data_IF_308949661341
#
_entry.id   IF_308949661341
#
_cell.length_a   1.000
_cell.length_b   1.000
_cell.length_c   1.000
_cell.angle_alpha   90.00
_cell.angle_beta   90.00
_cell.angle_gamma   90.00
#
_symmetry.space_group_name_H-M   'P 1'
#
loop_
_entity.id
_entity.type
_entity.pdbx_description
1 polymer ?
#
# COMPACT_ATOMS: atom_id res chain seq x y z
N UNK A 1 -27.20 0.47 -57.11
CA UNK A 1 -27.82 -0.59 -56.14
C UNK A 1 -26.78 -1.94 -55.75
N UNK A 2 -26.25 -1.92 -54.40
CA UNK A 2 -26.26 -3.02 -53.82
C UNK A 2 -25.50 -2.67 -52.35
N UNK A 3 -26.34 -2.29 -51.76
CA UNK A 3 -26.16 -2.24 -50.31
C UNK A 3 -25.24 -3.78 -49.88
N UNK A 4 -24.36 -3.93 -49.05
CA UNK A 4 -23.89 -5.01 -48.53
C UNK A 4 -24.02 -4.40 -47.04
N UNK A 5 -25.20 -5.01 -46.66
CA UNK A 5 -25.63 -4.82 -44.52
C UNK A 5 -24.48 -5.96 -44.44
N UNK A 6 -23.48 -5.69 -43.63
CA UNK A 6 -22.70 -6.49 -42.71
C UNK A 6 -23.60 -6.45 -41.50
N UNK A 7 -24.85 -7.51 -41.09
CA UNK A 7 -25.14 -7.78 -39.99
C UNK A 7 -24.10 -8.46 -38.99
N UNK A 8 -23.68 -8.37 -38.27
CA UNK A 8 -22.60 -8.90 -37.51
C UNK A 8 -23.61 -9.57 -36.28
N UNK A 9 -23.83 -10.46 -36.24
CA UNK A 9 -24.77 -11.61 -34.65
C UNK A 9 -23.46 -11.61 -34.07
N UNK A 10 -22.81 -11.44 -33.09
CA UNK A 10 -22.29 -12.34 -31.93
C UNK A 10 -22.45 -11.84 -30.29
N UNK A 11 -23.16 -12.82 -29.77
CA UNK A 11 -23.46 -14.06 -28.96
C UNK A 11 -22.53 -13.51 -27.71
N UNK A 12 -23.35 -13.59 -26.40
CA UNK A 12 -22.74 -13.91 -25.25
C UNK A 12 -21.21 -15.14 -24.70
N UNK A 13 -20.31 -13.81 -23.62
CA UNK A 13 -19.84 -14.50 -22.96
C UNK A 13 -19.53 -13.82 -21.92
N UNK A 14 -20.61 -13.94 -20.47
CA UNK A 14 -20.37 -13.47 -19.26
C UNK A 14 -19.34 -14.22 -18.45
N UNK A 15 -18.32 -14.08 -17.05
CA UNK A 15 -17.49 -14.49 -16.43
C UNK A 15 -16.26 -13.87 -17.19
N UNK A 16 -15.01 -12.83 -16.19
CA UNK A 16 -15.06 -13.03 -15.09
C UNK A 16 -14.14 -12.99 -14.85
N UNK A 17 -13.27 -12.45 -14.58
CA UNK A 17 -11.57 -11.98 -13.80
C UNK A 17 -11.36 -11.34 -13.51
N UNK A 18 -11.06 -10.82 -12.46
CA UNK A 18 -10.02 -10.45 -11.39
C UNK A 18 -9.09 -9.54 -11.85
N UNK A 19 -9.40 -8.15 -10.86
CA UNK A 19 -8.44 -7.49 -10.95
C UNK A 19 -7.33 -7.63 -9.81
N UNK A 20 -5.65 -7.23 -10.26
CA UNK A 20 -4.65 -7.46 -9.75
C UNK A 20 -4.39 -5.89 -9.16
N UNK A 21 -5.29 -5.18 -7.71
CA UNK A 21 -4.57 -4.32 -6.77
C UNK A 21 -2.93 -4.24 -7.07
N UNK A 22 -2.35 -3.50 -7.24
CA UNK A 22 -1.18 -3.00 -6.22
C UNK A 22 -0.76 -2.65 -4.99
N UNK A 23 -0.08 -3.52 -4.49
CA UNK A 23 0.06 -3.22 -3.19
C UNK A 23 0.51 -2.42 -2.46
N UNK A 24 -0.03 -1.43 -1.41
CA UNK A 24 0.27 -0.29 -0.86
C UNK A 24 1.11 -1.13 0.20
N UNK A 25 2.66 -0.95 0.04
CA UNK A 25 4.33 -1.41 0.89
C UNK A 25 4.39 -0.27 1.44
N UNK A 26 4.20 -0.60 2.87
CA UNK A 26 4.82 0.35 3.70
C UNK A 26 6.05 -0.67 4.11
N UNK A 27 7.52 0.09 4.43
CA UNK A 27 8.50 -0.11 4.97
C UNK A 27 9.15 0.31 6.48
N UNK A 28 9.06 -0.69 7.43
CA UNK A 28 9.14 -0.45 8.72
C UNK A 28 10.89 -1.47 9.12
N UNK A 29 11.05 -0.57 10.12
CA UNK A 29 12.08 -1.40 11.40
C UNK A 29 11.63 -2.14 12.49
N UNK A 30 11.60 -3.37 12.94
CA UNK A 30 10.75 -4.10 13.83
C UNK A 30 12.40 -4.71 14.22
N UNK A 31 12.05 -4.92 15.91
CA UNK A 31 12.99 -5.46 16.67
C UNK A 31 11.86 -6.81 17.66
N UNK A 32 12.55 -7.85 17.30
CA UNK A 32 12.25 -9.23 17.47
C UNK A 32 12.87 -9.78 19.03
N UNK A 33 12.04 -10.13 19.86
CA UNK A 33 13.20 -10.49 21.16
C UNK A 33 12.33 -11.83 21.86
N UNK A 34 12.94 -12.89 21.79
CA UNK A 34 12.73 -14.47 22.45
C UNK A 34 13.24 -14.66 23.72
N UNK A 35 12.11 -15.26 23.98
CA UNK A 35 13.38 -15.03 25.68
C UNK A 35 13.68 -16.65 25.96
N UNK A 36 15.16 -17.26 26.31
CA UNK A 36 15.31 -18.12 26.16
C UNK A 36 15.41 -18.80 27.48
N UNK A 37 14.75 -20.11 27.60
CA UNK A 37 14.38 -20.34 29.00
C UNK A 37 15.01 -21.59 29.24
N UNK A 38 16.15 -21.30 30.21
CA UNK A 38 17.26 -22.65 30.40
C UNK A 38 16.63 -23.63 30.74
N UNK A 39 15.93 -23.55 31.19
CA UNK A 39 14.88 -24.94 31.48
C UNK A 39 13.80 -25.57 30.81
N UNK A 40 13.44 -24.85 29.92
CA UNK A 40 12.53 -25.27 29.26
C UNK A 40 12.81 -26.10 28.15
N UNK A 41 12.08 -26.86 26.93
CA UNK A 41 11.85 -26.99 25.38
C UNK A 41 11.95 -26.13 24.45
N UNK A 42 12.73 -25.85 24.45
CA UNK A 42 13.03 -24.87 23.00
C UNK A 42 11.98 -25.07 22.03
N UNK A 43 11.09 -24.39 21.55
CA UNK A 43 9.94 -24.87 20.58
C UNK A 43 10.25 -24.12 19.33
N UNK A 44 11.46 -24.85 18.34
CA UNK A 44 12.11 -24.19 17.36
C UNK A 44 13.83 -23.41 17.69
N UNK A 45 14.45 -22.73 16.93
CA UNK A 45 15.23 -21.67 16.79
C UNK A 45 14.80 -20.50 17.20
N UNK A 46 15.26 -19.97 18.21
CA UNK A 46 15.17 -18.83 18.86
C UNK A 46 15.15 -17.65 18.01
N UNK A 47 15.90 -17.70 16.62
CA UNK A 47 16.20 -16.77 16.30
C UNK A 47 14.98 -16.96 15.24
N UNK A 48 14.18 -17.47 14.17
CA UNK A 48 13.19 -17.43 13.80
C UNK A 48 11.91 -17.27 14.65
N UNK A 49 11.57 -17.71 15.96
CA UNK A 49 10.80 -16.90 16.62
C UNK A 49 10.97 -15.28 16.79
N UNK A 50 11.97 -15.38 16.77
CA UNK A 50 12.51 -13.68 17.24
C UNK A 50 12.23 -12.95 16.17
N UNK A 51 12.25 -13.44 14.54
CA UNK A 51 12.33 -13.20 13.19
C UNK A 51 10.31 -12.94 13.67
N UNK A 52 9.70 -14.00 13.58
CA UNK A 52 8.30 -13.85 13.48
C UNK A 52 7.43 -12.94 14.15
N UNK A 53 8.28 -12.40 15.46
CA UNK A 53 7.79 -11.61 16.66
C UNK A 53 8.06 -10.14 16.07
N UNK A 54 9.48 -10.29 15.12
CA UNK A 54 9.37 -8.97 14.64
C UNK A 54 8.42 -8.45 13.42
N UNK A 55 7.78 -9.29 12.47
CA UNK A 55 7.06 -9.04 11.30
C UNK A 55 5.73 -9.00 11.96
N UNK A 56 5.53 -9.21 13.58
CA UNK A 56 4.42 -9.48 13.81
C UNK A 56 4.04 -7.53 14.61
N UNK A 57 5.51 -7.47 15.14
CA UNK A 57 5.38 -5.90 15.32
C UNK A 57 4.94 -4.95 14.24
N UNK A 58 5.76 -5.39 13.27
CA UNK A 58 5.25 -4.57 12.20
C UNK A 58 4.28 -4.44 11.78
N UNK A 59 3.67 -5.58 11.66
CA UNK A 59 2.39 -5.47 11.16
C UNK A 59 1.21 -5.03 11.78
N UNK A 60 1.47 -5.19 13.50
CA UNK A 60 0.41 -4.71 14.35
C UNK A 60 0.56 -3.03 14.43
N UNK A 61 1.83 -2.53 14.04
CA UNK A 61 2.26 -1.06 14.23
C UNK A 61 1.38 -0.61 12.83
N UNK A 62 1.44 -1.35 11.65
CA UNK A 62 0.44 -0.72 10.52
C UNK A 62 -1.03 -0.70 10.65
N UNK A 63 -1.37 -1.76 11.17
CA UNK A 63 -2.65 -1.76 11.85
C UNK A 63 -3.38 -0.86 12.42
N UNK A 64 -2.38 -0.52 13.82
CA UNK A 64 -2.58 0.51 14.90
C UNK A 64 -3.04 1.89 14.15
N UNK A 65 -1.89 2.06 13.14
CA UNK A 65 -1.74 3.59 11.96
C UNK A 65 -2.98 3.62 11.46
N UNK A 66 -4.06 2.79 10.91
CA UNK A 66 -5.37 2.65 10.84
C UNK A 66 -6.09 2.66 11.51
N UNK A 67 -6.02 2.28 12.91
CA UNK A 67 -6.75 2.48 13.82
C UNK A 67 -7.12 4.00 14.44
N UNK A 68 -5.35 4.48 14.65
CA UNK A 68 -5.78 6.03 15.03
C UNK A 68 -6.02 7.11 14.18
N UNK A 69 -6.19 6.77 12.94
CA UNK A 69 -6.32 7.50 11.43
C UNK A 69 -7.89 8.05 11.96
N UNK A 70 -8.63 7.10 12.50
CA UNK A 70 -9.95 6.83 12.68
C UNK A 70 -10.39 7.99 13.86
N UNK A 71 -9.55 8.13 14.43
CA UNK A 71 -10.16 8.79 15.72
C UNK A 71 -9.92 10.92 15.33
N UNK A 72 -9.03 10.28 14.65
CA UNK A 72 -8.71 11.93 14.09
C UNK A 72 -10.20 12.42 13.65
N UNK A 73 -10.93 12.08 13.05
CA UNK A 73 -12.13 12.60 11.69
C UNK A 73 -13.40 12.83 12.73
N UNK A 74 -13.25 11.87 13.69
CA UNK A 74 -14.50 12.00 14.60
C UNK A 74 -14.78 12.69 15.85
N UNK A 75 -13.21 12.95 15.81
CA UNK A 75 -12.99 13.96 17.41
C UNK A 75 -13.15 15.86 16.44
N UNK A 76 -12.80 15.98 15.03
CA UNK A 76 -13.35 17.16 14.32
C UNK A 76 -14.15 18.34 14.39
N UNK A 77 -15.32 18.08 15.45
CA UNK A 77 -16.47 19.48 16.45
C UNK A 77 -15.78 19.46 17.81
N UNK A 78 -15.03 20.50 18.01
CA UNK A 78 -15.34 20.96 19.04
C UNK A 78 -13.68 21.14 19.64
N UNK A 79 -12.95 22.41 19.04
CA UNK A 79 -12.23 22.88 19.30
C UNK A 79 -12.68 23.40 20.43
N UNK A 80 -12.25 23.71 21.85
CA UNK A 80 -12.40 24.42 23.23
C UNK A 80 -12.36 25.67 23.24
N UNK A 81 -12.71 26.54 22.38
CA UNK A 81 -12.89 28.21 22.53
C UNK A 81 -12.60 28.29 24.05
N UNK A 82 -11.97 29.32 23.86
CA UNK A 82 -11.59 29.82 25.27
C UNK A 82 -11.39 29.15 26.37
N UNK A 83 -9.91 29.25 26.45
CA UNK A 83 -9.08 29.36 27.82
C UNK A 83 -9.79 31.03 28.92
N UNK A 84 -10.29 30.40 29.44
CA UNK A 84 -10.61 31.10 30.44
C UNK A 84 -9.52 31.27 31.83
N UNK A 85 -8.81 32.74 31.85
CA UNK A 85 -7.13 32.58 32.51
C UNK A 85 -7.91 33.01 33.93
N UNK A 86 -9.31 32.71 34.63
CA UNK A 86 -9.77 32.66 35.99
C UNK A 86 -10.27 31.10 36.43
N UNK A 87 -10.36 30.84 36.34
CA UNK A 87 -10.37 29.16 36.35
C UNK A 87 -9.64 28.71 37.57
N UNK A 88 -9.24 29.17 39.17
CA UNK A 88 -9.10 29.04 40.13
C UNK A 88 -8.79 27.43 40.02
N UNK A 89 -7.69 26.95 40.42
CA UNK A 89 -6.66 25.39 40.26
C UNK A 89 -7.36 25.17 41.88
N UNK A 90 -8.67 25.00 42.19
CA UNK A 90 -8.91 24.00 43.58
C UNK A 90 -9.73 22.61 43.14
N UNK A 91 -9.42 22.01 43.82
CA UNK A 91 -10.26 19.93 43.44
C UNK A 91 -9.84 19.51 42.31
N UNK A 92 -8.21 18.79 42.31
CA UNK A 92 -8.23 17.72 41.80
C UNK A 92 -9.01 16.85 42.70
N UNK A 93 -9.79 16.31 42.28
CA UNK A 93 -10.83 14.45 42.75
C UNK A 93 -9.47 13.60 42.30
N UNK A 94 -8.87 13.21 43.67
CA UNK A 94 -7.82 11.93 43.35
C UNK A 94 -8.84 10.53 43.41
N UNK A 95 -10.15 10.62 42.84
CA UNK A 95 -10.65 9.16 42.75
C UNK A 95 -11.27 8.78 41.36
N UNK A 96 -10.69 9.64 40.36
CA UNK A 96 -10.59 9.59 39.13
C UNK A 96 -9.61 8.23 39.24
N UNK A 97 -9.80 7.14 39.41
CA UNK A 97 -9.56 5.64 38.64
C UNK A 97 -9.83 6.04 37.43
N UNK A 98 -8.19 5.71 36.87
CA UNK A 98 -7.60 5.62 35.71
C UNK A 98 -8.74 4.72 34.93
N UNK A 99 -9.74 5.76 33.83
CA UNK A 99 -10.27 4.66 33.20
C UNK A 99 -9.63 3.82 32.23
N UNK A 100 -8.89 3.04 32.71
CA UNK A 100 -7.89 1.10 32.44
C UNK A 100 -9.00 0.73 31.61
N UNK A 101 -10.02 0.74 30.91
CA UNK A 101 -11.08 0.11 30.05
C UNK A 101 -10.93 0.41 28.24
N UNK A 102 -10.14 1.07 28.06
CA UNK A 102 -9.93 0.91 26.36
C UNK A 102 -9.71 -0.87 26.34
N UNK A 103 -10.80 -1.50 26.11
CA UNK A 103 -10.59 -2.88 25.89
C UNK A 103 -9.29 -2.81 24.66
N UNK A 104 -7.96 -3.52 24.82
CA UNK A 104 -6.94 -3.27 23.88
C UNK A 104 -7.39 -4.51 23.29
N UNK A 105 -7.92 -3.69 21.66
CA UNK A 105 -8.38 -4.56 20.68
C UNK A 105 -7.44 -5.46 20.03
N UNK A 106 -7.84 -7.04 20.10
CA UNK A 106 -7.34 -8.08 20.04
C UNK A 106 -6.68 -8.18 18.66
N UNK A 107 -5.85 -7.54 18.30
CA UNK A 107 -5.59 -7.59 16.72
C UNK A 107 -5.28 -8.86 16.64
N UNK A 108 -4.38 -9.52 17.34
CA UNK A 108 -4.10 -11.26 17.34
C UNK A 108 -5.11 -12.05 16.61
N UNK A 109 -6.30 -11.76 17.73
CA UNK A 109 -7.41 -12.24 17.43
C UNK A 109 -8.05 -11.97 16.15
N UNK A 110 -7.77 -10.85 15.42
CA UNK A 110 -8.35 -10.65 14.12
C UNK A 110 -6.85 -10.96 12.72
N UNK A 111 -5.92 -10.29 12.95
CA UNK A 111 -5.16 -10.66 12.10
C UNK A 111 -4.65 -12.00 11.86
N UNK A 112 -4.62 -13.07 12.85
CA UNK A 112 -3.96 -14.32 13.63
C UNK A 112 -2.70 -14.55 13.55
N UNK A 113 -2.70 -15.43 13.51
CA UNK A 113 -0.92 -15.66 14.46
C UNK A 113 -0.36 -15.34 13.71
N UNK A 114 -0.05 -16.00 11.79
CA UNK A 114 0.84 -16.05 11.17
C UNK A 114 0.90 -14.20 10.43
N UNK A 115 2.08 -13.62 10.30
CA UNK A 115 2.20 -12.34 10.08
C UNK A 115 2.54 -12.24 8.07
N UNK A 116 3.03 -13.64 7.53
CA UNK A 116 3.59 -13.59 6.02
C UNK A 116 2.67 -13.34 5.48
N UNK A 117 1.10 -13.62 5.21
CA UNK A 117 0.04 -13.26 4.41
C UNK A 117 0.15 -11.92 4.46
N UNK A 118 0.51 -11.02 5.25
CA UNK A 118 0.54 -9.29 5.28
C UNK A 118 1.69 -8.76 4.85
N UNK A 119 2.84 -9.62 4.98
CA UNK A 119 4.53 -9.43 4.65
C UNK A 119 5.17 -9.44 3.54
N UNK A 120 4.85 -8.48 2.38
CA UNK A 120 5.64 -8.60 0.74
C UNK A 120 6.87 -9.12 1.18
N UNK A 121 7.50 -8.62 2.06
CA UNK A 121 9.17 -9.26 2.36
C UNK A 121 9.80 -8.57 3.45
N UNK A 122 10.62 -9.38 3.87
CA UNK A 122 11.27 -8.94 4.99
C UNK A 122 13.16 -9.21 4.96
N UNK A 123 13.97 -8.24 5.85
CA UNK A 123 15.44 -9.09 5.56
C UNK A 123 16.00 -8.60 7.19
N UNK A 124 16.77 -9.49 7.21
CA UNK A 124 17.14 -9.37 8.89
C UNK A 124 18.54 -8.02 8.55
N UNK A 125 18.47 -7.21 8.93
CA UNK A 125 19.06 -5.93 9.37
C UNK A 125 20.42 -5.92 10.32
N UNK A 126 20.03 -6.77 11.45
CA UNK A 126 21.30 -7.01 12.52
C UNK A 126 20.75 -8.24 13.59
N UNK A 127 21.98 -9.36 13.15
CA UNK A 127 21.01 -10.01 14.34
C UNK A 127 22.13 -10.39 15.73
N UNK A 128 21.80 -9.78 16.77
CA UNK A 128 21.86 -9.45 17.83
C UNK A 128 22.48 -11.02 19.00
N UNK A 129 22.27 -11.99 18.31
CA UNK A 129 21.94 -13.21 19.08
C UNK A 129 21.38 -13.48 20.07
N UNK A 130 22.19 -13.98 21.32
CA UNK A 130 21.87 -14.35 22.45
C UNK A 130 22.41 -13.37 23.76
N UNK A 131 21.50 -12.09 24.37
CA UNK A 131 21.98 -11.48 25.32
C UNK A 131 21.54 -11.28 26.81
N UNK A 132 21.60 -10.88 27.65
CA UNK A 132 21.13 -10.79 29.02
C UNK A 132 19.74 -10.44 28.00
N UNK A 133 18.65 -11.19 29.33
CA UNK A 133 17.42 -10.20 29.42
C UNK A 133 16.72 -9.05 29.92
N UNK A 134 16.39 -8.23 28.56
CA UNK A 134 16.17 -6.81 28.73
C UNK A 134 14.52 -6.38 28.80
N UNK A 135 14.05 -7.07 27.84
CA UNK A 135 12.78 -7.00 27.13
C UNK A 135 11.53 -7.59 28.28
N UNK A 136 11.89 -9.30 28.19
CA UNK A 136 11.36 -10.22 28.96
C UNK A 136 10.77 -9.41 30.49
N UNK A 137 9.34 -9.53 30.45
CA UNK A 137 8.51 -9.59 31.95
C UNK A 137 9.08 -10.50 32.79
N UNK A 138 8.91 -11.84 32.39
CA UNK A 138 9.59 -12.41 33.59
C UNK A 138 10.94 -12.58 33.62
N UNK A 139 11.11 -12.41 35.54
CA UNK A 139 12.28 -12.26 36.55
C UNK A 139 13.09 -13.71 35.98
N UNK A 140 12.08 -14.68 35.66
CA UNK A 140 13.15 -15.74 36.17
C UNK A 140 13.79 -16.38 34.11
N UNK A 141 13.60 -15.20 33.49
CA UNK A 141 14.20 -15.37 32.21
C UNK A 141 15.70 -14.51 31.91
N UNK A 142 17.05 -15.42 31.91
CA UNK A 142 18.04 -14.47 32.18
C UNK A 142 18.55 -14.09 30.46
N UNK A 143 18.23 -15.08 29.48
CA UNK A 143 18.62 -14.70 28.26
C UNK A 143 17.55 -14.43 27.40
N UNK A 144 17.94 -13.60 26.04
CA UNK A 144 16.98 -13.33 24.95
C UNK A 144 17.85 -13.47 23.73
N UNK A 145 16.72 -13.58 22.32
CA UNK A 145 17.47 -14.03 21.29
C UNK A 145 16.78 -12.04 20.88
N UNK A 146 17.52 -11.82 20.14
CA UNK A 146 17.30 -10.03 19.84
C UNK A 146 17.87 -10.38 18.06
N UNK A 147 17.00 -9.98 17.55
CA UNK A 147 16.96 -9.19 16.01
C UNK A 147 16.18 -8.14 15.76
N UNK A 148 17.35 -7.08 14.65
CA UNK A 148 16.52 -6.15 14.21
C UNK A 148 16.36 -6.77 12.49
N UNK A 149 14.80 -6.39 12.20
CA UNK A 149 14.56 -6.83 10.64
C UNK A 149 13.63 -5.69 9.80
N UNK A 150 14.12 -5.36 8.87
CA UNK A 150 13.49 -4.40 8.01
C UNK A 150 12.61 -5.35 7.17
N UNK A 151 11.16 -4.61 7.75
CA UNK A 151 9.69 -5.49 7.03
C UNK A 151 8.94 -4.51 5.98
N UNK A 152 8.42 -5.01 5.15
CA UNK A 152 8.20 -4.77 3.98
C UNK A 152 6.16 -5.39 4.27
N UNK A 153 5.32 -4.26 4.88
CA UNK A 153 4.00 -4.82 5.05
C UNK A 153 2.96 -4.14 3.95
N UNK A 154 2.35 -4.92 3.56
CA UNK A 154 1.17 -5.29 2.18
C UNK A 154 0.24 -4.60 3.41
N UNK A 155 0.10 -2.80 3.29
CA UNK A 155 -0.73 -2.12 3.91
C UNK A 155 -2.37 -2.42 3.68
N UNK A 156 -2.50 -2.76 2.17
CA UNK A 156 -3.79 -3.40 1.67
C UNK A 156 -4.27 -4.36 2.26
N UNK A 157 -3.92 -5.48 2.23
CA UNK A 157 -4.49 -6.09 2.78
C UNK A 157 -4.43 -6.47 4.44
N UNK A 158 -3.83 -5.70 5.12
CA UNK A 158 -4.19 -5.09 6.15
C UNK A 158 -5.11 -4.43 6.89
N UNK A 159 -5.38 -3.65 6.48
CA UNK A 159 -6.53 -2.40 5.71
C UNK A 159 -8.00 -3.14 5.55
N UNK A 160 -7.67 -4.31 4.43
CA UNK A 160 -8.65 -5.36 4.05
C UNK A 160 -9.15 -6.07 5.09
N UNK A 161 -8.03 -6.39 5.96
CA UNK A 161 -8.39 -7.38 7.49
C UNK A 161 -9.58 -6.80 8.31
N UNK A 162 -8.61 -5.66 8.33
CA UNK A 162 -9.47 -4.58 9.68
C UNK A 162 -10.49 -4.21 9.02
N UNK A 163 -11.07 -3.69 7.60
CA UNK A 163 -12.14 -3.55 7.12
C UNK A 163 -13.08 -4.70 7.49
N UNK A 164 -12.79 -6.18 7.07
CA UNK A 164 -13.69 -7.34 7.34
C UNK A 164 -14.02 -7.60 8.47
N UNK A 165 -13.20 -7.21 9.57
CA UNK A 165 -13.39 -7.22 11.19
C UNK A 165 -13.98 -5.96 11.60
N UNK A 166 -14.47 -5.52 10.41
CA UNK A 166 -15.18 -4.49 11.06
C UNK A 166 -14.73 -3.70 11.97
N UNK A 167 -13.13 -3.36 12.51
CA UNK A 167 -13.21 -2.30 12.92
C UNK A 167 -12.63 -0.92 12.47
N UNK A 168 -12.24 -1.15 11.51
CA UNK A 168 -12.47 0.54 10.62
C UNK A 168 -13.91 0.57 9.32
N UNK A 169 -14.24 1.45 9.10
CA UNK A 169 -15.58 1.39 8.19
C UNK A 169 -14.88 0.66 7.23
N UNK A 170 -15.47 0.45 6.20
CA UNK A 170 -15.82 0.88 4.85
C UNK A 170 -15.54 1.85 4.32
N UNK A 171 -14.90 2.84 4.65
CA UNK A 171 -14.47 4.60 4.39
C UNK A 171 -14.39 4.45 2.93
N UNK A 172 -14.38 5.52 2.13
CA UNK A 172 -14.49 5.45 0.85
C UNK A 172 -12.74 4.85 0.13
N UNK A 173 -12.42 3.82 -0.29
CA UNK A 173 -11.71 3.41 -0.75
C UNK A 173 -10.82 4.73 -1.42
N UNK A 174 -9.97 4.91 -1.55
CA UNK A 174 -9.25 6.15 -2.03
C UNK A 174 -10.49 6.53 -3.34
N UNK A 175 -11.26 7.24 -3.70
CA UNK A 175 -11.97 7.49 -4.55
C UNK A 175 -11.64 7.28 -5.62
N UNK A 176 -12.14 5.40 -6.26
CA UNK A 176 -12.20 5.10 -7.68
C UNK A 176 -10.75 5.07 -8.47
N UNK A 177 -9.51 4.86 -7.11
CA UNK A 177 -8.50 5.65 -8.02
C UNK A 177 -7.47 4.22 -8.75
N UNK A 178 -7.49 3.85 -10.01
CA UNK A 178 -6.88 2.34 -10.42
C UNK A 178 -5.79 3.20 -10.59
N UNK A 179 -4.94 2.48 -10.24
CA UNK A 179 -3.18 2.26 -10.23
C UNK A 179 -2.94 1.40 -11.75
N UNK A 180 -2.97 1.93 -12.30
CA UNK A 180 -2.76 1.30 -13.89
C UNK A 180 -1.14 0.96 -14.37
N UNK A 181 -0.65 -0.21 -14.67
CA UNK A 181 1.00 -0.16 -14.85
C UNK A 181 1.08 -0.20 -16.88
N UNK A 182 1.60 1.29 -16.95
CA UNK A 182 1.35 1.37 -18.42
C UNK A 182 2.69 1.10 -18.75
N UNK A 183 2.98 -0.14 -19.93
CA UNK A 183 3.78 -0.87 -20.47
C UNK A 183 4.11 -0.28 -22.07
N UNK A 184 5.60 0.76 -22.33
CA UNK A 184 5.67 1.55 -23.23
C UNK A 184 6.84 1.16 -24.04
N UNK A 185 6.81 1.04 -24.89
CA UNK A 185 7.78 0.68 -25.77
C UNK A 185 8.36 1.77 -26.83
N UNK A 186 9.55 2.04 -27.33
CA UNK A 186 9.65 2.96 -28.02
C UNK A 186 9.95 4.46 -27.95
N UNK A 187 10.52 4.34 -26.13
CA UNK A 187 10.33 5.77 -25.56
C UNK A 187 12.43 5.97 -25.70
N UNK A 188 12.73 5.68 -26.27
CA UNK A 188 14.37 5.78 -26.64
C UNK A 188 14.85 7.14 -26.01
N UNK A 189 14.56 7.80 -26.07
CA UNK A 189 14.72 9.42 -26.14
C UNK A 189 14.03 10.29 -24.69
N UNK A 190 14.81 11.32 -24.29
CA UNK A 190 14.58 11.78 -23.21
C UNK A 190 12.93 12.76 -23.55
N UNK A 191 13.05 13.57 -24.73
CA UNK A 191 12.16 14.50 -25.19
C UNK A 191 10.76 13.91 -25.67
N UNK A 192 11.11 12.47 -26.54
CA UNK A 192 9.81 11.61 -26.19
C UNK A 192 9.11 11.41 -25.27
N UNK A 193 10.12 10.62 -23.75
CA UNK A 193 9.30 10.69 -22.44
C UNK A 193 8.57 11.87 -22.13
N UNK A 194 9.25 13.01 -22.35
CA UNK A 194 8.35 13.63 -21.85
C UNK A 194 7.54 14.39 -22.52
N UNK A 195 7.53 14.55 -23.48
CA UNK A 195 6.26 14.46 -24.48
C UNK A 195 5.08 13.70 -24.34
N UNK A 196 5.11 12.23 -23.92
CA UNK A 196 4.43 11.46 -23.27
C UNK A 196 3.86 11.37 -22.14
N UNK A 197 4.97 11.64 -21.02
CA UNK A 197 4.21 12.18 -19.67
C UNK A 197 3.44 13.13 -19.35
N UNK A 198 3.52 14.35 -20.25
CA UNK A 198 2.90 15.40 -20.37
C UNK A 198 1.77 15.04 -20.96
N UNK A 199 1.47 14.66 -22.58
CA UNK A 199 0.15 14.20 -22.91
C UNK A 199 -0.54 12.94 -21.37
N UNK A 200 -0.16 12.55 -20.68
CA UNK A 200 -0.69 10.87 -19.64
C UNK A 200 -1.19 12.63 -18.75
N UNK A 201 -0.45 13.26 -18.07
CA UNK A 201 -0.85 14.10 -17.26
C UNK A 201 -2.12 15.27 -17.35
N UNK A 202 -1.95 16.07 -18.62
CA UNK A 202 -2.59 16.96 -19.27
C UNK A 202 -3.76 16.57 -19.73
N UNK A 203 -3.92 15.82 -21.38
CA UNK A 203 -4.83 15.78 -21.76
C UNK A 203 -5.79 14.28 -21.10
N UNK A 204 -4.81 13.30 -21.12
CA UNK A 204 -5.44 12.13 -20.46
C UNK A 204 -6.13 12.01 -19.39
N UNK A 205 -5.38 12.92 -18.54
CA UNK A 205 -6.03 13.48 -17.02
C UNK A 205 -5.54 12.37 -16.01
N UNK A 206 -4.15 11.60 -16.08
CA UNK A 206 -3.43 10.85 -14.84
C UNK A 206 -2.95 11.61 -13.93
N UNK A 207 -3.77 11.33 -12.80
CA UNK A 207 -3.01 12.55 -11.52
C UNK A 207 -1.66 12.06 -11.45
N UNK A 208 -1.07 10.73 -11.35
CA UNK A 208 0.21 10.79 -11.16
C UNK A 208 0.54 9.84 -12.15
N UNK A 209 2.36 10.39 -12.48
CA UNK A 209 2.99 9.09 -13.54
C UNK A 209 4.38 9.12 -12.80
N UNK A 210 4.50 7.85 -12.10
CA UNK A 210 6.05 7.65 -11.63
C UNK A 210 6.72 6.18 -12.52
N UNK A 211 7.68 6.57 -13.02
CA UNK A 211 8.71 5.37 -13.98
C UNK A 211 8.81 4.72 -12.81
N UNK A 212 8.61 3.12 -13.11
CA UNK A 212 8.90 1.81 -12.40
C UNK A 212 10.05 1.34 -12.59
N UNK A 213 10.45 1.60 -14.29
CA UNK A 213 11.12 0.83 -14.94
C UNK A 213 11.90 1.60 -15.81
N UNK A 214 12.93 1.85 -16.55
CA UNK A 214 13.90 2.50 -17.59
C UNK A 214 14.41 1.46 -18.51
N UNK A 215 14.65 1.14 -19.00
CA UNK A 215 15.39 -0.06 -19.51
C UNK A 215 15.54 0.36 -21.27
N UNK A 216 16.49 0.15 -22.21
CA UNK A 216 16.54 0.70 -23.51
C UNK A 216 15.32 -0.02 -24.20
N UNK A 217 14.63 0.32 -24.85
CA UNK A 217 13.26 0.06 -26.00
C UNK A 217 12.23 0.21 -25.26
N UNK A 218 12.40 -0.13 -23.49
CA UNK A 218 11.20 -0.44 -23.18
C UNK A 218 10.96 0.30 -21.22
N UNK A 219 9.72 1.23 -21.15
CA UNK A 219 9.85 1.74 -19.83
C UNK A 219 8.09 1.32 -19.35
N UNK A 220 8.17 1.65 -18.48
CA UNK A 220 7.21 0.96 -17.11
C UNK A 220 7.03 2.02 -16.06
N UNK A 221 5.50 2.38 -16.61
CA UNK A 221 4.96 3.60 -15.78
C UNK A 221 3.98 2.63 -15.24
N UNK A 222 4.18 3.66 -13.80
CA UNK A 222 2.56 3.36 -12.58
C UNK A 222 2.04 4.70 -12.68
N UNK A 223 0.73 4.62 -12.88
CA UNK A 223 -0.09 5.72 -13.26
C UNK A 223 -1.56 5.41 -12.24
N UNK A 224 -1.88 6.60 -11.89
CA UNK A 224 -2.63 6.41 -11.16
C UNK A 224 -3.88 7.69 -11.84
N UNK A 225 -5.09 7.17 -11.79
CA UNK A 225 -6.47 8.14 -12.74
C UNK A 225 -7.70 7.42 -12.47
N UNK A 226 -8.43 8.42 -12.61
CA UNK A 226 -10.05 7.64 -12.36
C UNK A 226 -10.44 6.44 -13.01
N UNK A 227 -9.79 6.81 -14.19
CA UNK A 227 -10.22 6.49 -15.67
C UNK A 227 -10.05 4.63 -15.48
N UNK A 228 -10.20 3.96 -16.06
CA UNK A 228 -10.78 2.48 -16.19
C UNK A 228 -9.18 2.13 -17.14
N UNK A 229 -8.47 1.25 -17.81
CA UNK A 229 -7.95 0.67 -18.89
C UNK A 229 -8.26 0.97 -20.20
N UNK A 230 -9.45 1.11 -19.91
CA UNK A 230 -9.42 1.01 -21.85
C UNK A 230 -10.37 2.35 -21.67
N UNK A 231 -11.13 3.43 -20.79
CA UNK A 231 -11.66 4.59 -21.46
C UNK A 231 -10.18 5.48 -21.18
N UNK A 232 -9.03 4.68 -20.22
CA UNK A 232 -7.39 5.70 -20.35
C UNK A 232 -6.99 5.74 -21.38
N UNK A 233 -6.84 4.07 -22.50
CA UNK A 233 -6.46 4.04 -23.69
C UNK A 233 -6.92 4.84 -24.41
N UNK A 234 -8.67 4.83 -24.55
CA UNK A 234 -9.47 5.56 -25.52
C UNK A 234 -8.75 7.44 -25.56
N UNK A 235 -8.54 7.46 -24.12
CA UNK A 235 -8.43 9.11 -23.69
C UNK A 235 -7.24 9.26 -24.53
N UNK A 236 -5.91 8.64 -23.91
CA UNK A 236 -4.69 8.17 -24.98
C UNK A 236 -4.35 8.59 -26.27
N UNK A 237 -5.43 7.47 -26.81
CA UNK A 237 -5.73 7.83 -28.23
C UNK A 237 -6.38 9.11 -29.54
N UNK A 238 -7.53 9.14 -28.25
CA UNK A 238 -7.80 10.56 -28.97
C UNK A 238 -7.31 11.81 -28.33
N UNK A 239 -5.85 11.96 -27.78
CA UNK A 239 -5.71 13.28 -27.44
C UNK A 239 -3.99 12.96 -27.94
N UNK A 240 -3.68 12.04 -28.52
CA UNK A 240 -1.68 12.03 -29.42
C UNK A 240 -1.75 12.81 -30.02
N UNK A 241 -0.98 13.77 -29.79
CA UNK A 241 -0.48 14.90 -30.64
C UNK A 241 0.13 14.34 -31.62
N UNK A 242 0.44 15.37 -33.01
CA UNK A 242 1.13 14.85 -34.36
C UNK A 242 2.31 14.44 -34.29
N UNK A 243 2.85 14.81 -33.56
CA UNK A 243 4.64 14.47 -33.04
C UNK A 243 4.34 13.19 -32.13
N UNK A 244 3.27 12.11 -31.88
CA UNK A 244 3.04 11.08 -31.42
C UNK A 244 2.47 10.16 -32.21
N UNK A 245 3.04 8.90 -32.37
CA UNK A 245 2.66 7.90 -32.88
C UNK A 245 1.94 6.66 -31.51
N UNK A 246 0.91 6.48 -31.20
CA UNK A 246 0.28 5.60 -30.68
C UNK A 246 -0.08 4.13 -30.73
N UNK A 247 0.75 2.94 -30.72
CA UNK A 247 -0.25 2.05 -31.35
C UNK A 247 -0.85 1.05 -30.15
N UNK A 248 -1.71 1.08 -30.32
CA UNK A 248 -1.93 0.01 -28.52
C UNK A 248 -2.37 -1.43 -29.03
N UNK A 249 -0.84 -2.35 -28.08
CA UNK A 249 -0.94 -3.36 -27.82
C UNK A 249 -1.79 -4.66 -26.78
N UNK A 250 -1.96 -3.81 -26.55
CA UNK A 250 -3.13 -4.24 -25.03
C UNK A 250 -3.95 -3.51 -24.16
N UNK A 251 -4.97 -4.16 -24.13
CA UNK A 251 -5.61 -3.42 -22.87
C UNK A 251 -6.09 -4.45 -21.47
N UNK A 252 -5.77 -4.71 -20.38
CA UNK A 252 -6.52 -5.48 -19.78
C UNK A 252 -6.13 -5.68 -18.34
N UNK A 253 -7.22 -5.76 -17.47
CA UNK A 253 -7.16 -5.13 -15.92
C UNK A 253 -6.93 -3.88 -15.87
N UNK A 254 -5.79 -3.82 -15.13
CA UNK A 254 -4.91 -2.40 -14.77
C UNK A 254 -3.64 -2.07 -15.24
N UNK A 255 -3.52 -2.98 -16.82
CA UNK A 255 -2.27 -3.16 -17.67
C UNK A 255 -2.55 -2.66 -19.05
N UNK A 256 -2.06 -1.50 -19.32
CA UNK A 256 -2.06 -1.10 -20.54
C UNK A 256 -0.40 -1.33 -21.39
N UNK A 257 -0.43 -1.99 -22.57
CA UNK A 257 0.65 -1.78 -23.25
C UNK A 257 0.22 -1.62 -24.91
N UNK A 258 1.15 -0.17 -25.05
CA UNK A 258 1.37 1.01 -25.88
C UNK A 258 2.92 0.77 -26.86
N UNK A 259 3.20 0.54 -28.08
CA UNK A 259 4.02 0.82 -28.65
C UNK A 259 3.93 2.49 -29.17
N UNK A 260 5.06 3.42 -28.79
CA UNK A 260 5.31 4.50 -29.30
C UNK A 260 6.33 4.95 -30.04
N UNK A 261 5.85 5.81 -31.33
CA UNK A 261 6.98 6.11 -31.97
C UNK A 261 6.84 7.84 -31.72
N UNK A 262 8.47 8.53 -31.83
CA UNK A 262 8.64 9.95 -31.86
C UNK A 262 8.74 10.35 -33.19
N UNK A 263 7.94 11.41 -33.21
CA UNK A 263 8.27 12.07 -34.89
C UNK A 263 8.79 13.81 -34.55
N UNK A 264 10.49 13.69 -34.55
CA UNK A 264 10.52 15.23 -34.48
C UNK A 264 10.35 16.02 -35.42
N UNK A 265 10.06 17.34 -34.65
CA UNK A 265 9.71 18.53 -35.41
C UNK A 265 11.13 18.65 -35.83
N UNK A 266 10.69 19.04 -37.66
CA UNK A 266 11.95 19.56 -38.13
C UNK A 266 12.37 21.05 -37.51
N UNK A 267 14.12 20.82 -37.54
CA UNK A 267 14.49 21.64 -36.76
C UNK A 267 14.56 23.22 -37.54
N UNK A 268 13.69 24.43 -36.70
CA UNK A 268 13.55 25.83 -37.80
C UNK A 268 14.80 26.29 -38.01
#
# INVERSE_FOLDING_TARGET
MKMLARVVLSALLGVGIVTSASADVRKLEAVGTVPINPNGKEKGIPRDSAIDQALREAVTRVARDFLADRWVDETGEGAPDSLDPTRSVDEVDPTEEPVEDTEALDLEAVLGKKMVPYTSRFRVIEDRGRRPALFAEDPDVREEYVVIVEVHVDADRVQSKLVNAGLIPAGETPLDRNEMLLEVEGLDAYPAYAAFRDLLVGPVGAERVTPVEMSRGRTLLDVQTTASAVDFLEALLTATPENLEIVPVQASGSRVHVVVSWIPEPAS
#
